data_IF_153255588187
#
_entry.id   IF_153255588187
#
_cell.length_a   1.000
_cell.length_b   1.000
_cell.length_c   1.000
_cell.angle_alpha   90.00
_cell.angle_beta   90.00
_cell.angle_gamma   90.00
#
_symmetry.space_group_name_H-M   'P 1'
#
loop_
_entity.id
_entity.type
_entity.pdbx_description
1 polymer ?
#
# COMPACT_ATOMS: atom_id res chain seq x y z
N UNK A 1 -6.35 -22.04 -53.36
CA UNK A 1 -7.08 -22.43 -52.12
C UNK A 1 -7.10 -21.19 -51.02
N UNK A 2 -7.81 -21.45 -50.19
CA UNK A 2 -8.08 -19.89 -49.08
C UNK A 2 -7.09 -20.09 -48.21
N UNK A 3 -6.45 -18.44 -48.29
CA UNK A 3 -5.78 -18.40 -47.01
C UNK A 3 -6.55 -18.22 -45.42
N UNK A 4 -6.41 -19.25 -44.42
CA UNK A 4 -6.97 -19.36 -43.41
C UNK A 4 -6.30 -17.76 -42.54
N UNK A 5 -6.73 -17.17 -41.89
CA UNK A 5 -6.96 -15.95 -41.05
C UNK A 5 -5.96 -16.41 -39.60
N UNK A 6 -4.75 -16.00 -39.58
CA UNK A 6 -4.09 -15.86 -38.16
C UNK A 6 -5.03 -15.84 -37.29
N UNK A 7 -5.99 -16.22 -36.11
CA UNK A 7 -6.55 -15.91 -35.47
C UNK A 7 -6.36 -16.07 -33.79
N UNK A 8 -5.05 -16.42 -33.65
CA UNK A 8 -4.84 -17.01 -32.89
C UNK A 8 -3.39 -16.42 -32.17
N UNK A 9 -3.12 -15.74 -32.54
CA UNK A 9 -1.77 -14.51 -32.27
C UNK A 9 -2.07 -13.89 -30.72
N UNK A 10 -3.39 -13.03 -30.68
CA UNK A 10 -3.70 -12.00 -29.60
C UNK A 10 -4.07 -12.76 -28.69
N UNK A 11 -4.72 -14.40 -28.64
CA UNK A 11 -5.17 -15.34 -27.30
C UNK A 11 -3.74 -15.40 -26.62
N UNK A 12 -2.39 -15.89 -27.53
CA UNK A 12 -1.41 -16.67 -26.89
C UNK A 12 -0.57 -15.29 -26.68
N UNK A 13 -0.52 -14.22 -27.13
CA UNK A 13 -0.06 -12.79 -26.29
C UNK A 13 -0.77 -12.51 -24.82
N UNK A 14 -1.98 -13.03 -24.90
CA UNK A 14 -2.44 -12.29 -23.77
C UNK A 14 -2.15 -12.93 -22.65
N UNK A 15 -2.64 -14.54 -22.99
CA UNK A 15 -1.77 -15.81 -22.04
C UNK A 15 -0.68 -15.76 -21.76
N UNK A 16 0.41 -15.42 -22.80
CA UNK A 16 1.68 -15.01 -22.39
C UNK A 16 1.87 -13.94 -21.33
N UNK A 17 1.43 -12.96 -21.33
CA UNK A 17 1.36 -11.54 -20.56
C UNK A 17 0.42 -11.58 -19.53
N UNK A 18 -0.34 -12.82 -19.36
CA UNK A 18 -0.54 -13.16 -17.66
C UNK A 18 0.24 -14.57 -17.01
N UNK A 19 0.97 -15.26 -18.11
CA UNK A 19 1.93 -15.97 -17.56
C UNK A 19 3.45 -15.21 -16.96
N UNK A 20 3.69 -14.31 -17.32
CA UNK A 20 4.87 -13.22 -17.42
C UNK A 20 4.32 -12.49 -16.24
N UNK A 21 3.03 -12.51 -16.03
CA UNK A 21 2.07 -12.20 -14.79
C UNK A 21 2.17 -12.78 -13.64
N UNK A 22 2.40 -14.02 -13.86
CA UNK A 22 2.22 -15.08 -12.72
C UNK A 22 3.34 -16.19 -12.80
N UNK A 23 4.19 -16.27 -13.06
CA UNK A 23 5.65 -16.96 -13.23
C UNK A 23 6.32 -15.91 -12.20
N UNK A 24 5.85 -14.73 -12.04
CA UNK A 24 6.47 -13.29 -11.35
C UNK A 24 6.18 -13.74 -9.36
N UNK A 25 5.74 -14.81 -9.54
CA UNK A 25 5.85 -15.50 -8.55
C UNK A 25 6.73 -16.48 -7.11
N UNK A 26 7.42 -15.29 -6.34
CA UNK A 26 8.44 -16.01 -5.22
C UNK A 26 9.51 -16.54 -5.11
N UNK A 27 10.88 -16.10 -5.80
CA UNK A 27 12.12 -17.05 -5.40
C UNK A 27 12.65 -15.90 -5.32
N UNK A 28 13.01 -14.55 -5.34
CA UNK A 28 14.23 -13.24 -5.10
C UNK A 28 13.97 -12.28 -4.35
N UNK A 29 12.49 -11.64 -4.59
CA UNK A 29 12.21 -10.40 -3.77
C UNK A 29 11.83 -10.95 -2.60
N UNK A 30 11.38 -11.64 -1.76
CA UNK A 30 11.47 -11.86 -0.80
C UNK A 30 12.91 -12.08 0.32
N UNK A 31 13.89 -12.04 -0.78
CA UNK A 31 15.70 -12.24 -0.17
C UNK A 31 15.88 -10.56 -0.07
N UNK A 32 15.28 -9.85 -1.12
CA UNK A 32 15.75 -8.51 -1.06
C UNK A 32 15.22 -7.54 0.06
N UNK A 33 14.38 -8.08 0.58
CA UNK A 33 13.67 -7.10 1.94
C UNK A 33 14.72 -7.75 3.19
N UNK A 34 15.98 -8.60 2.68
CA UNK A 34 16.75 -9.34 3.79
C UNK A 34 17.47 -8.18 4.03
N UNK A 35 18.02 -7.21 3.21
CA UNK A 35 19.24 -6.49 3.55
C UNK A 35 19.04 -4.70 3.94
N UNK A 36 18.17 -4.91 4.74
CA UNK A 36 17.81 -3.90 6.19
C UNK A 36 16.74 -3.20 6.08
N UNK A 37 16.29 -2.59 5.18
CA UNK A 37 15.56 -1.40 5.41
C UNK A 37 13.79 -1.48 5.32
N UNK A 38 13.61 -2.77 4.58
CA UNK A 38 11.57 -2.96 5.11
C UNK A 38 11.39 -3.99 5.69
N UNK A 39 10.29 -3.92 6.03
CA UNK A 39 9.64 -4.85 6.90
C UNK A 39 8.38 -5.43 6.26
N UNK A 40 7.77 -6.41 6.88
CA UNK A 40 6.79 -7.28 6.42
C UNK A 40 5.40 -7.01 6.59
N UNK A 41 4.97 -5.40 7.08
CA UNK A 41 3.87 -5.00 6.43
C UNK A 41 3.53 -4.54 4.84
N UNK A 42 2.86 -4.71 4.48
CA UNK A 42 2.83 -4.36 2.98
C UNK A 42 1.45 -3.77 2.79
N UNK A 43 1.56 -2.43 2.12
CA UNK A 43 0.15 -1.82 1.98
C UNK A 43 0.15 -2.12 0.11
N UNK A 44 -1.43 -2.74 0.12
CA UNK A 44 -1.99 -3.38 -1.15
C UNK A 44 -2.96 -2.40 -1.89
N UNK A 45 -3.51 -1.25 -1.03
CA UNK A 45 -4.85 -0.46 -1.19
C UNK A 45 -4.46 0.83 -0.94
N UNK A 46 -5.03 1.89 -1.56
CA UNK A 46 -5.28 3.19 -1.07
C UNK A 46 -6.39 3.81 -1.72
N UNK A 47 -7.79 3.85 -0.80
CA UNK A 47 -8.73 4.14 -1.16
C UNK A 47 -8.95 6.24 -0.76
N UNK A 48 -9.46 6.85 -1.61
CA UNK A 48 -9.49 8.04 -1.21
C UNK A 48 -10.47 8.60 -1.01
N UNK A 49 -11.57 8.59 0.10
CA UNK A 49 -13.16 9.12 0.12
C UNK A 49 -13.55 10.56 0.27
N UNK A 50 -12.02 11.12 0.55
CA UNK A 50 -12.28 12.86 0.66
C UNK A 50 -12.89 13.50 -0.82
N UNK A 51 -13.18 14.40 -0.62
CA UNK A 51 -13.41 15.15 -1.56
C UNK A 51 -12.47 16.02 -2.62
N UNK A 52 -11.24 15.88 -2.36
CA UNK A 52 -9.62 15.92 -2.24
C UNK A 52 -8.78 15.26 -3.26
N UNK A 53 -7.83 15.74 -3.38
CA UNK A 53 -6.49 15.08 -4.15
C UNK A 53 -6.05 13.92 -2.97
N UNK A 54 -5.67 12.90 -2.98
CA UNK A 54 -4.73 12.07 -2.25
C UNK A 54 -3.37 11.88 -2.88
N UNK A 55 -2.31 12.46 -2.24
CA UNK A 55 -0.98 12.08 -3.29
C UNK A 55 -0.19 10.99 -2.39
N UNK A 56 0.52 10.09 -2.59
CA UNK A 56 1.28 8.86 -1.86
C UNK A 56 2.95 8.69 -2.19
N UNK A 57 3.57 8.79 -1.63
CA UNK A 57 4.57 8.21 -1.97
C UNK A 57 5.23 6.30 -1.42
N UNK A 58 5.60 5.80 -2.65
CA UNK A 58 5.76 4.39 -2.12
C UNK A 58 7.47 4.21 -2.18
N UNK A 59 7.70 3.84 -1.05
CA UNK A 59 9.51 3.94 -1.11
C UNK A 59 10.01 2.60 -1.59
N UNK A 60 9.28 2.23 -1.32
CA UNK A 60 9.49 0.00 -1.65
C UNK A 60 9.69 -0.07 -3.44
N UNK A 61 8.55 1.17 -3.99
CA UNK A 61 9.04 1.21 -5.75
C UNK A 61 9.35 2.19 -6.56
N UNK A 62 10.22 3.35 -5.23
CA UNK A 62 10.26 4.87 -5.75
C UNK A 62 9.51 5.15 -6.11
N UNK A 63 8.57 5.58 -5.63
CA UNK A 63 6.98 6.13 -7.38
C UNK A 63 6.20 6.84 -6.23
N UNK A 64 5.41 7.67 -6.41
CA UNK A 64 4.98 8.68 -6.11
C UNK A 64 3.75 8.80 -7.30
N UNK A 65 2.34 9.06 -6.70
CA UNK A 65 1.11 8.73 -7.40
C UNK A 65 0.26 10.07 -6.96
N UNK A 66 -1.20 9.92 -7.56
CA UNK A 66 -1.77 10.98 -7.21
C UNK A 66 -3.19 10.33 -7.38
N UNK A 67 -3.77 10.17 -6.04
CA UNK A 67 -5.59 9.65 -6.58
C UNK A 67 -6.24 10.61 -5.82
N UNK A 68 -7.23 10.70 -7.27
CA UNK A 68 -8.25 11.77 -7.50
C UNK A 68 -9.53 11.31 -6.40
N UNK A 69 -10.46 12.32 -6.07
CA UNK A 69 -11.24 12.14 -5.10
C UNK A 69 -12.41 11.37 -5.67
N UNK A 70 -12.75 10.30 -4.42
CA UNK A 70 -13.93 9.06 -4.47
C UNK A 70 -13.18 7.86 -5.06
N UNK A 71 -11.13 7.84 -5.61
CA UNK A 71 -10.93 6.76 -6.09
C UNK A 71 -10.09 5.64 -5.31
N UNK A 72 -9.87 4.89 -6.04
CA UNK A 72 -8.86 4.04 -5.36
C UNK A 72 -7.30 3.98 -6.11
N UNK A 73 -6.25 3.48 -5.43
CA UNK A 73 -4.91 3.58 -6.04
C UNK A 73 -4.61 1.95 -5.33
N UNK A 74 -4.44 0.55 -6.69
CA UNK A 74 -3.91 -0.52 -6.03
C UNK A 74 -2.93 -0.94 -6.65
N UNK A 75 -2.26 -0.42 -7.69
CA UNK A 75 -0.75 -0.79 -9.23
C UNK A 75 -0.13 0.00 -8.25
N UNK A 76 0.03 1.37 -8.27
CA UNK A 76 1.73 2.14 -8.16
C UNK A 76 1.51 2.29 -6.39
N UNK A 77 0.59 1.81 -5.29
CA UNK A 77 0.91 2.03 -3.86
C UNK A 77 1.59 0.66 -3.22
N UNK A 78 0.99 -0.29 -3.72
CA UNK A 78 2.02 -1.23 -3.74
C UNK A 78 2.81 -1.85 -3.17
N UNK A 79 3.46 -1.98 -2.00
CA UNK A 79 5.14 -2.12 -1.53
C UNK A 79 4.86 -2.62 0.39
N UNK A 80 6.17 -2.99 0.35
CA UNK A 80 7.08 -2.74 1.62
C UNK A 80 6.68 -1.94 2.49
N UNK A 81 6.52 -1.32 3.58
CA UNK A 81 6.64 -0.61 4.75
C UNK A 81 8.32 -0.91 5.40
N UNK A 82 8.35 0.62 5.04
CA UNK A 82 9.94 0.31 5.06
C UNK A 82 10.12 0.66 7.04
N UNK A 83 11.36 0.00 7.40
CA UNK A 83 11.88 -0.04 8.50
C UNK A 83 11.88 1.47 9.13
N UNK A 84 11.76 1.58 10.65
CA UNK A 84 12.14 2.94 10.96
C UNK A 84 13.70 3.40 10.72
N UNK A 85 14.48 2.31 10.81
CA UNK A 85 15.78 2.83 10.44
C UNK A 85 16.14 3.41 8.84
N UNK A 86 14.95 3.13 7.95
CA UNK A 86 15.44 3.26 6.71
C UNK A 86 15.18 5.00 6.26
N UNK A 87 15.98 5.52 5.73
CA UNK A 87 15.63 7.10 5.74
C UNK A 87 14.82 7.86 4.48
N UNK A 88 14.07 6.67 4.18
CA UNK A 88 12.52 7.37 3.39
C UNK A 88 11.60 6.83 4.12
N UNK A 89 10.42 7.32 4.34
CA UNK A 89 9.22 6.58 5.03
C UNK A 89 8.22 6.71 3.98
N UNK A 90 7.15 5.14 3.92
CA UNK A 90 5.90 5.25 3.46
C UNK A 90 5.47 6.98 3.55
N UNK A 91 4.83 7.59 2.14
CA UNK A 91 4.06 8.68 3.16
C UNK A 91 2.43 9.09 2.19
N UNK A 92 1.92 9.67 2.83
CA UNK A 92 0.36 9.75 1.82
C UNK A 92 0.10 10.93 2.68
N UNK A 93 0.10 11.82 1.84
CA UNK A 93 -0.92 13.57 2.11
C UNK A 93 -1.90 14.22 1.17
N UNK A 94 -2.70 14.12 2.26
CA UNK A 94 -4.36 14.52 2.20
C UNK A 94 -4.62 16.17 2.94
N UNK A 95 -5.70 16.82 2.12
CA UNK A 95 -6.37 17.51 2.60
C UNK A 95 -7.00 17.49 3.82
N UNK A 96 -7.04 17.29 4.80
CA UNK A 96 -8.17 17.09 6.04
C UNK A 96 -9.18 18.58 6.27
N UNK A 97 -10.52 18.23 6.19
CA UNK A 97 -11.54 19.38 5.48
C UNK A 97 -11.62 19.55 7.40
N UNK A 98 -11.81 18.72 8.12
CA UNK A 98 -12.21 19.62 9.97
C UNK A 98 -10.91 20.93 10.24
N UNK A 99 -9.92 20.34 10.17
CA UNK A 99 -8.72 21.62 10.59
C UNK A 99 -8.57 22.48 9.39
N UNK A 100 -8.73 22.34 7.84
CA UNK A 100 -8.84 23.04 6.58
C UNK A 100 -7.28 23.18 6.72
N UNK A 101 -6.15 21.94 6.88
CA UNK A 101 -4.85 22.01 6.22
C UNK A 101 -4.38 20.54 5.68
N UNK A 102 -3.41 20.66 4.92
CA UNK A 102 -2.58 19.41 4.53
C UNK A 102 -1.80 18.50 5.44
N UNK A 103 -2.52 17.71 5.24
CA UNK A 103 -2.36 16.65 6.69
C UNK A 103 -0.93 15.32 5.86
N UNK A 104 0.34 14.75 6.25
CA UNK A 104 1.21 13.94 5.85
C UNK A 104 0.78 12.74 6.81
N UNK A 105 1.04 11.33 6.29
CA UNK A 105 0.81 10.42 7.46
C UNK A 105 2.49 9.90 6.49
N UNK A 106 3.42 9.77 7.71
CA UNK A 106 4.41 8.97 7.59
C UNK A 106 4.02 7.46 8.35
N UNK A 107 4.37 6.31 7.58
CA UNK A 107 4.05 4.88 7.95
C UNK A 107 6.11 4.32 7.73
N UNK A 108 6.16 3.64 8.85
CA UNK A 108 7.55 3.28 9.20
C UNK A 108 6.79 1.63 10.00
N UNK A 109 7.42 0.33 9.47
CA UNK A 109 7.65 -0.86 10.14
C UNK A 109 8.53 -1.22 11.13
N UNK A 110 8.01 -0.90 12.96
CA UNK A 110 8.58 -0.50 13.51
C UNK A 110 10.05 -1.83 13.90
N UNK A 111 10.26 -2.48 13.20
CA UNK A 111 11.12 -4.20 13.05
C UNK A 111 10.91 -4.47 14.74
N UNK A 112 10.49 -6.01 14.56
CA UNK A 112 10.42 -6.57 15.56
C UNK A 112 9.03 -7.30 16.08
N UNK A 113 8.31 -7.40 15.45
CA UNK A 113 6.57 -7.67 16.45
C UNK A 113 5.77 -7.35 15.48
N UNK A 114 5.65 -7.00 14.28
CA UNK A 114 4.51 -6.74 13.28
C UNK A 114 3.68 -5.58 13.65
N UNK A 115 4.96 -4.27 13.92
CA UNK A 115 4.22 -3.01 14.47
C UNK A 115 4.21 -1.95 13.23
N UNK A 116 3.13 -1.04 13.20
CA UNK A 116 3.68 -0.03 12.24
C UNK A 116 3.42 0.74 13.03
N UNK A 117 3.64 1.78 12.77
CA UNK A 117 3.40 3.73 13.15
C UNK A 117 3.09 4.02 11.69
N UNK A 118 2.19 4.73 12.24
CA UNK A 118 1.35 5.88 11.42
C UNK A 118 0.95 7.02 12.20
N UNK A 119 2.37 7.57 11.80
CA UNK A 119 2.41 9.32 12.09
C UNK A 119 2.42 10.29 11.51
N UNK A 120 1.13 11.07 12.34
CA UNK A 120 0.89 12.70 11.98
C UNK A 120 1.02 13.71 12.61
N UNK A 121 2.11 14.98 11.89
CA UNK A 121 2.08 15.99 12.44
C UNK A 121 0.70 16.57 13.48
N UNK A 122 1.69 17.19 14.30
CA UNK A 122 0.48 17.76 15.27
C UNK A 122 -0.83 16.83 16.03
N UNK A 123 -0.94 15.87 16.02
CA UNK A 123 -1.47 14.63 16.54
C UNK A 123 -1.20 13.79 17.01
N UNK A 124 -0.25 12.73 16.59
CA UNK A 124 0.43 11.91 16.97
C UNK A 124 1.09 10.57 16.47
N UNK A 125 1.19 9.57 16.88
CA UNK A 125 1.72 8.47 16.05
C UNK A 125 0.62 7.44 16.67
N UNK A 126 0.26 6.76 15.76
CA UNK A 126 -0.79 5.42 15.78
C UNK A 126 0.39 4.16 15.38
N UNK A 127 0.26 3.63 16.57
CA UNK A 127 1.22 2.18 16.62
C UNK A 127 0.13 0.89 17.31
N UNK A 128 0.09 0.06 15.81
CA UNK A 128 -0.91 -0.92 15.43
C UNK A 128 0.13 -1.83 15.64
N UNK A 129 -0.95 -3.04 15.86
CA UNK A 129 0.23 -4.69 16.09
C UNK A 129 -0.62 -5.31 14.88
N UNK A 130 -0.28 -6.08 13.65
CA UNK A 130 -0.60 -6.43 12.54
C UNK A 130 -0.57 -8.19 12.50
N UNK A 131 0.02 -8.89 14.00
CA UNK A 131 -0.01 -10.20 14.10
C UNK A 131 -0.85 -11.00 12.88
N UNK A 132 -0.03 -11.57 11.87
CA UNK A 132 -0.26 -12.01 10.20
C UNK A 132 -1.68 -13.21 11.18
N UNK A 133 -1.86 -13.45 10.07
CA UNK A 133 -2.31 -15.05 9.80
C UNK A 133 -1.86 -15.95 10.00
N UNK A 134 -2.10 -17.18 10.59
CA UNK A 134 -1.03 -18.12 10.28
C UNK A 134 -0.91 -18.71 9.20
N UNK A 135 0.51 -19.43 8.67
CA UNK A 135 1.28 -19.27 7.34
C UNK A 135 1.00 -17.99 6.59
N UNK A 136 1.09 -17.12 6.85
CA UNK A 136 1.47 -15.85 6.35
C UNK A 136 2.29 -14.99 6.42
N UNK A 137 3.14 -14.77 5.59
CA UNK A 137 4.65 -13.87 5.31
C UNK A 137 4.46 -12.53 5.35
N UNK A 138 3.55 -11.71 5.09
CA UNK A 138 3.23 -10.49 5.42
C UNK A 138 1.96 -10.19 5.80
N UNK A 139 1.83 -8.91 6.09
CA UNK A 139 0.24 -8.47 6.31
C UNK A 139 0.07 -7.15 5.25
N UNK A 140 -1.16 -7.22 4.90
CA UNK A 140 -1.28 -6.77 3.66
C UNK A 140 -2.60 -5.82 4.15
N UNK A 141 -2.28 -4.51 3.98
CA UNK A 141 -3.11 -3.33 4.03
C UNK A 141 -3.64 -2.48 3.27
N UNK A 142 -5.18 -2.14 3.64
CA UNK A 142 -5.80 -1.31 3.00
C UNK A 142 -6.38 0.34 3.51
N UNK A 143 -5.51 1.11 3.14
CA UNK A 143 -5.40 2.86 3.70
C UNK A 143 -7.01 3.28 3.08
N UNK A 144 -7.61 3.60 4.11
CA UNK A 144 -9.01 4.56 3.54
C UNK A 144 -8.80 6.12 4.10
N UNK A 145 -8.69 6.85 3.22
CA UNK A 145 -8.17 8.31 3.41
C UNK A 145 -9.53 8.95 3.55
N UNK A 146 -9.55 10.04 4.93
CA UNK A 146 -11.29 10.48 5.41
C UNK A 146 -11.16 11.56 5.20
N UNK A 147 -12.08 12.43 4.66
CA UNK A 147 -12.45 13.85 4.69
C UNK A 147 -11.38 14.66 6.15
N UNK A 148 -11.62 13.87 7.50
CA UNK A 148 -11.58 14.13 8.32
C UNK A 148 -10.26 12.84 9.43
N UNK A 149 -9.78 12.27 8.27
CA UNK A 149 -8.96 11.92 9.08
C UNK A 149 -8.11 10.48 8.13
N UNK A 150 -8.21 9.06 8.80
CA UNK A 150 -7.85 7.85 7.87
C UNK A 150 -8.13 6.68 8.64
N UNK A 151 -8.45 5.31 8.29
CA UNK A 151 -8.34 4.14 8.68
C UNK A 151 -7.25 3.12 8.29
N UNK A 152 -7.58 2.44 9.18
CA UNK A 152 -6.19 1.18 8.37
C UNK A 152 -7.18 -0.28 8.43
N UNK A 153 -6.90 -0.74 7.55
CA UNK A 153 -7.72 -2.31 7.97
C UNK A 153 -6.87 -2.91 7.20
N UNK A 154 -6.71 -4.39 7.92
CA UNK A 154 -6.17 -5.51 7.85
C UNK A 154 -6.87 -6.81 6.55
N UNK A 155 -6.29 -6.74 5.16
CA UNK A 155 -6.46 -7.34 4.67
C UNK A 155 -6.79 -9.03 5.09
N UNK A 156 -5.42 -9.18 5.34
CA UNK A 156 -5.39 -10.50 6.27
C UNK A 156 -6.26 -11.50 7.13
N UNK A 157 -6.48 -10.38 7.59
CA UNK A 157 -7.66 -10.55 9.19
C UNK A 157 -8.76 -10.34 9.28
N UNK A 158 -9.25 -9.50 7.71
CA UNK A 158 -10.61 -8.64 7.44
C UNK A 158 -11.07 -7.95 8.19
N UNK A 159 -10.43 -7.42 9.31
CA UNK A 159 -10.56 -6.12 10.46
C UNK A 159 -10.58 -4.73 10.07
N UNK A 160 -10.80 -3.94 10.50
CA UNK A 160 -10.34 -2.47 10.83
C UNK A 160 -9.34 -2.78 12.33
N UNK A 161 -8.39 -2.28 12.31
CA UNK A 161 -6.53 -2.22 13.46
C UNK A 161 -6.72 -1.10 13.87
N UNK A 162 -6.71 0.22 13.35
CA UNK A 162 -7.15 1.51 13.72
C UNK A 162 -7.40 2.89 12.60
N UNK A 163 -6.39 3.63 13.21
CA UNK A 163 -6.83 5.26 12.50
C UNK A 163 -7.21 6.15 13.20
N UNK A 164 -6.71 6.93 12.68
CA UNK A 164 -7.42 8.77 13.30
C UNK A 164 -8.58 8.98 12.35
N UNK A 165 -9.57 9.21 12.98
CA UNK A 165 -11.09 9.88 12.88
C UNK A 165 -11.22 11.43 13.77
N UNK A 166 -11.52 12.33 13.47
CA UNK A 166 -11.42 13.35 14.25
C UNK A 166 -13.45 13.15 14.13
N UNK A 167 -13.81 13.36 15.47
CA UNK A 167 -15.38 13.90 15.26
C UNK A 167 -15.97 14.88 15.93
#
# INVERSE_FOLDING_TARGET
MAAVPLQNDKKVDDEIKRLQFMEGDQSDEKLKASNSSYGWIYISKIINKTNSKVTFYNPYGDISGDISAGEEESNNCKGYIPYYSHARKYEITYYNELYKEQKKIEIKDLGGDWLASFYTGGIGEDIRDFLPAEGCTSEKLTLTIWPNGYQIYSNTRKCRKGGELFG
#
